data_IF_589273275835
#
_entry.id   IF_589273275835
#
_cell.length_a   1.000
_cell.length_b   1.000
_cell.length_c   1.000
_cell.angle_alpha   90.00
_cell.angle_beta   90.00
_cell.angle_gamma   90.00
#
_symmetry.space_group_name_H-M   'P 1'
#
loop_
_entity.id
_entity.type
_entity.pdbx_description
1 polymer ?
#
# COMPACT_ATOMS: atom_id res chain seq x y z
N UNK A 1 -13.72 21.15 -19.53
CA UNK A 1 -13.25 21.22 -20.38
C UNK A 1 -14.10 22.33 -21.21
N UNK A 2 -15.05 22.15 -21.13
CA UNK A 2 -16.34 23.12 -21.69
C UNK A 2 -15.69 24.60 -21.30
N UNK A 3 -15.28 25.24 -19.92
CA UNK A 3 -14.69 25.95 -19.73
C UNK A 3 -13.33 26.66 -20.55
N UNK A 4 -12.28 25.44 -20.63
CA UNK A 4 -11.59 25.95 -21.48
C UNK A 4 -11.51 25.88 -22.96
N UNK A 5 -12.60 25.09 -23.47
CA UNK A 5 -12.90 25.04 -25.30
C UNK A 5 -13.85 25.89 -25.67
N UNK A 6 -14.53 26.43 -24.64
CA UNK A 6 -16.02 27.19 -25.44
C UNK A 6 -17.16 26.12 -25.74
N UNK A 7 -16.99 25.27 -26.33
CA UNK A 7 -17.65 24.07 -26.86
C UNK A 7 -17.05 23.78 -28.11
N UNK A 8 -16.98 22.24 -28.52
CA UNK A 8 -16.40 22.05 -29.41
C UNK A 8 -16.53 22.40 -31.35
N UNK A 9 -17.94 23.13 -31.32
CA UNK A 9 -18.88 24.06 -32.43
C UNK A 9 -17.46 25.26 -32.66
N UNK A 10 -17.33 25.18 -31.98
CA UNK A 10 -16.18 26.81 -32.01
C UNK A 10 -14.68 26.17 -33.22
N UNK A 11 -14.81 25.12 -33.40
CA UNK A 11 -13.58 24.84 -33.87
C UNK A 11 -13.92 23.86 -35.39
N UNK A 12 -13.38 24.73 -36.44
CA UNK A 12 -13.21 24.34 -37.57
C UNK A 12 -13.47 22.77 -38.47
N UNK A 13 -13.89 22.24 -39.35
CA UNK A 13 -13.58 21.35 -39.99
C UNK A 13 -12.14 20.78 -39.95
N UNK A 14 -11.81 19.48 -39.59
CA UNK A 14 -10.31 19.35 -39.34
C UNK A 14 -9.16 19.40 -38.47
N UNK A 15 -10.00 20.01 -37.41
CA UNK A 15 -9.46 20.43 -36.14
C UNK A 15 -8.78 19.50 -35.14
N UNK A 16 -8.10 19.51 -34.42
CA UNK A 16 -7.94 18.00 -33.75
C UNK A 16 -7.37 18.88 -31.79
N UNK A 17 -7.97 18.51 -31.07
CA UNK A 17 -8.04 18.89 -29.45
C UNK A 17 -7.23 17.62 -29.03
N UNK A 18 -6.30 17.82 -28.18
CA UNK A 18 -5.62 16.61 -27.75
C UNK A 18 -5.97 17.36 -25.82
N UNK A 19 -6.14 16.44 -24.99
CA UNK A 19 -6.42 16.42 -23.83
C UNK A 19 -5.47 15.67 -23.28
N UNK A 20 -5.09 15.80 -22.33
CA UNK A 20 -4.26 15.14 -21.37
C UNK A 20 -4.39 15.44 -19.83
N UNK A 21 -4.83 13.91 -19.41
CA UNK A 21 -5.55 14.26 -17.93
C UNK A 21 -4.68 12.62 -16.96
N UNK A 22 -4.91 12.75 -15.85
CA UNK A 22 -4.64 11.89 -14.75
C UNK A 22 -6.14 11.41 -14.37
N UNK A 23 -7.62 11.73 -14.46
CA UNK A 23 -8.47 11.13 -14.02
C UNK A 23 -9.46 11.03 -15.19
N UNK A 24 -9.60 9.86 -15.51
CA UNK A 24 -10.95 9.34 -16.91
C UNK A 24 -12.25 10.10 -16.66
N UNK A 25 -12.55 10.23 -15.73
CA UNK A 25 -13.93 10.87 -15.60
C UNK A 25 -13.98 12.72 -15.79
N UNK A 26 -12.86 12.74 -16.36
CA UNK A 26 -13.06 14.10 -16.88
C UNK A 26 -13.27 14.22 -18.89
N UNK A 27 -12.63 12.43 -18.98
CA UNK A 27 -13.12 12.71 -20.43
C UNK A 27 -14.48 12.32 -20.77
N UNK A 28 -14.68 11.37 -20.04
CA UNK A 28 -16.17 11.37 -19.62
C UNK A 28 -17.03 12.13 -19.65
N UNK A 29 -17.05 13.19 -18.52
CA UNK A 29 -17.75 13.70 -18.26
C UNK A 29 -17.67 14.76 -19.74
N UNK A 30 -17.01 15.24 -20.56
CA UNK A 30 -16.74 15.84 -21.77
C UNK A 30 -17.63 15.14 -23.22
N UNK A 31 -17.67 14.01 -22.94
CA UNK A 31 -18.19 13.27 -24.01
C UNK A 31 -17.49 12.10 -24.85
N UNK A 32 -16.36 12.44 -24.41
CA UNK A 32 -14.89 11.63 -25.24
C UNK A 32 -14.93 9.69 -25.40
N UNK A 33 -15.44 9.68 -26.93
CA UNK A 33 -15.22 8.32 -27.09
C UNK A 33 -14.12 7.22 -26.31
N UNK A 34 -14.67 6.54 -26.16
CA UNK A 34 -13.50 5.45 -24.91
C UNK A 34 -12.63 4.90 -26.83
N UNK A 35 -12.74 4.95 -27.75
CA UNK A 35 -12.25 4.37 -28.67
C UNK A 35 -10.66 5.70 -28.74
N UNK A 36 -11.15 7.24 -28.12
CA UNK A 36 -10.35 8.27 -28.79
C UNK A 36 -9.14 7.85 -27.51
N UNK A 37 -9.51 7.38 -26.28
CA UNK A 37 -8.54 7.53 -25.27
C UNK A 37 -7.43 6.57 -25.68
N UNK A 38 -6.39 7.76 -25.34
CA UNK A 38 -4.92 6.60 -25.58
C UNK A 38 -4.71 6.28 -23.92
N UNK A 39 -4.61 5.57 -23.20
CA UNK A 39 -3.52 5.37 -22.22
C UNK A 39 -2.59 5.06 -22.20
N UNK A 40 -1.51 6.19 -21.94
CA UNK A 40 0.21 6.18 -21.63
C UNK A 40 0.55 5.24 -20.85
N UNK A 41 1.30 4.55 -21.23
CA UNK A 41 1.75 3.17 -21.01
C UNK A 41 3.83 3.85 -20.09
N UNK A 42 4.37 3.34 -19.32
CA UNK A 42 5.27 2.90 -18.72
C UNK A 42 6.49 3.24 -19.81
N UNK A 43 7.54 3.43 -19.87
CA UNK A 43 8.77 3.31 -20.77
C UNK A 43 8.60 1.82 -20.15
N UNK A 44 9.22 1.18 -21.69
CA UNK A 44 9.89 -0.27 -21.71
C UNK A 44 10.93 -0.69 -20.70
N UNK A 45 11.60 -1.41 -20.48
CA UNK A 45 13.01 -1.58 -19.72
C UNK A 45 14.40 -0.79 -20.63
N UNK A 46 14.47 -0.78 -22.02
CA UNK A 46 15.34 -0.10 -22.91
C UNK A 46 14.98 1.23 -22.89
N UNK A 47 13.78 1.89 -23.05
CA UNK A 47 13.28 2.89 -23.04
C UNK A 47 13.46 3.85 -21.53
N UNK A 48 13.51 3.14 -20.58
CA UNK A 48 13.73 3.55 -19.25
C UNK A 48 15.12 3.95 -18.86
N UNK A 49 16.07 2.77 -19.45
CA UNK A 49 17.54 2.15 -19.38
C UNK A 49 18.00 3.82 -19.90
N UNK A 50 17.52 3.66 -21.27
CA UNK A 50 18.09 5.09 -21.72
C UNK A 50 17.74 6.48 -21.27
N UNK A 51 16.64 6.45 -21.11
CA UNK A 51 16.22 8.08 -20.39
C UNK A 51 16.85 8.23 -19.22
N UNK A 52 17.62 7.08 -18.01
CA UNK A 52 17.66 7.47 -17.22
C UNK A 52 19.31 7.46 -17.49
N UNK A 53 19.98 7.09 -18.80
CA UNK A 53 21.62 7.19 -18.93
C UNK A 53 21.68 8.53 -19.30
N UNK A 54 20.53 9.21 -20.30
CA UNK A 54 20.69 10.23 -20.54
C UNK A 54 19.97 11.57 -19.71
N UNK A 55 20.47 11.28 -18.52
CA UNK A 55 19.73 11.95 -17.34
C UNK A 55 21.29 11.82 -16.34
N UNK A 56 21.84 10.62 -16.10
CA UNK A 56 22.82 10.86 -15.32
C UNK A 56 24.52 10.70 -15.54
N UNK A 57 24.50 10.36 -17.19
CA UNK A 57 25.65 10.25 -18.09
C UNK A 57 25.49 11.52 -19.27
N UNK A 58 24.31 11.78 -19.18
CA UNK A 58 24.52 13.04 -20.86
C UNK A 58 24.98 11.97 -21.83
N UNK A 59 24.24 10.77 -21.82
CA UNK A 59 25.01 9.87 -23.04
C UNK A 59 23.45 9.01 -22.90
N UNK A 60 23.45 8.30 -24.02
CA UNK A 60 22.40 6.95 -24.41
C UNK A 60 22.76 5.66 -23.20
N UNK A 61 24.36 5.51 -22.94
CA UNK A 61 24.56 4.06 -22.63
C UNK A 61 25.30 4.69 -21.16
N UNK A 62 24.97 3.71 -20.13
CA UNK A 62 25.42 3.70 -18.76
C UNK A 62 26.95 3.09 -18.98
N UNK A 63 28.02 3.79 -18.24
CA UNK A 63 29.57 3.15 -18.63
C UNK A 63 29.39 1.70 -17.35
N UNK A 64 30.44 0.51 -17.90
CA UNK A 64 30.52 -0.04 -17.33
C UNK A 64 30.24 -0.20 -15.87
N UNK A 65 31.70 0.36 -14.85
CA UNK A 65 31.33 0.37 -13.86
C UNK A 65 30.05 0.85 -13.17
N UNK A 66 29.02 1.30 -13.70
CA UNK A 66 28.07 1.75 -13.03
C UNK A 66 26.50 1.66 -13.33
N UNK A 67 27.12 0.17 -14.46
CA UNK A 67 25.98 -0.82 -15.50
C UNK A 67 24.98 -1.22 -14.55
N UNK A 68 25.62 -1.93 -13.46
CA UNK A 68 24.97 -2.81 -12.96
C UNK A 68 24.21 -1.68 -11.59
N UNK A 69 24.69 -0.15 -11.44
CA UNK A 69 23.71 0.07 -10.25
C UNK A 69 22.23 0.55 -10.96
N UNK A 70 22.55 1.45 -12.11
CA UNK A 70 21.87 1.63 -13.22
C UNK A 70 20.44 1.27 -13.38
N UNK A 71 20.65 -0.27 -13.31
CA UNK A 71 19.34 -1.88 -13.64
C UNK A 71 18.98 -1.50 -12.40
N UNK A 72 19.42 -1.67 -11.24
CA UNK A 72 18.37 -1.22 -10.01
C UNK A 72 18.22 -0.02 -9.52
N UNK A 73 18.45 1.36 -10.28
CA UNK A 73 17.61 2.52 -10.25
C UNK A 73 16.64 2.77 -10.91
N UNK A 74 16.93 2.08 -12.38
CA UNK A 74 15.91 1.86 -13.20
C UNK A 74 14.77 0.76 -13.31
N UNK A 75 14.93 -0.07 -12.59
CA UNK A 75 13.95 -1.14 -11.99
C UNK A 75 13.12 -0.87 -10.73
N UNK A 76 13.79 0.30 -10.13
CA UNK A 76 13.10 0.75 -9.26
C UNK A 76 12.02 1.80 -9.83
N UNK A 77 12.30 2.35 -10.54
CA UNK A 77 11.79 3.84 -11.44
C UNK A 77 10.28 2.57 -12.09
N UNK A 78 10.38 1.75 -12.02
CA UNK A 78 9.64 0.77 -13.22
C UNK A 78 8.92 1.51 -14.37
N UNK A 79 9.68 2.25 -15.10
CA UNK A 79 9.39 2.86 -16.19
C UNK A 79 8.63 4.16 -16.48
N UNK A 80 8.55 4.71 -14.92
CA UNK A 80 7.77 6.15 -14.63
C UNK A 80 9.20 7.70 -15.03
N UNK A 81 8.96 7.52 -15.87
CA UNK A 81 9.68 9.28 -16.85
C UNK A 81 10.26 10.01 -15.66
N UNK A 82 9.28 10.72 -14.79
CA UNK A 82 9.75 11.36 -13.79
C UNK A 82 10.61 11.20 -12.72
N UNK A 83 10.40 9.81 -12.31
CA UNK A 83 11.71 9.17 -11.38
C UNK A 83 12.57 8.95 -12.15
N UNK A 84 13.04 8.43 -13.35
CA UNK A 84 14.15 8.23 -14.42
C UNK A 84 15.11 9.79 -13.98
N UNK A 85 13.96 10.48 -14.64
CA UNK A 85 14.68 12.14 -14.79
C UNK A 85 15.05 12.60 -13.40
N UNK A 86 14.30 12.36 -12.01
CA UNK A 86 14.87 12.96 -10.63
C UNK A 86 16.21 12.42 -10.38
N UNK A 87 15.85 10.97 -10.44
CA UNK A 87 17.09 10.04 -10.28
C UNK A 87 18.65 10.10 -11.21
N UNK A 88 17.96 10.23 -12.13
CA UNK A 88 19.03 10.20 -13.30
C UNK A 88 20.18 11.61 -12.83
N UNK A 89 19.40 12.68 -13.15
CA UNK A 89 19.67 14.71 -12.82
C UNK A 89 20.43 14.07 -11.63
N UNK A 90 19.62 13.56 -9.89
CA UNK A 90 20.52 13.56 -9.09
C UNK A 90 21.54 12.70 -8.64
N UNK A 91 21.86 12.07 -9.30
CA UNK A 91 23.01 10.96 -9.32
C UNK A 91 23.72 11.39 -10.56
N UNK A 92 23.95 12.82 -11.48
CA UNK A 92 24.71 13.10 -12.10
C UNK A 92 26.17 13.46 -11.36
N UNK A 93 27.29 13.44 -11.92
CA UNK A 93 28.83 13.32 -11.79
C UNK A 93 28.53 13.20 -10.11
N UNK A 94 28.46 12.27 -9.45
CA UNK A 94 28.24 11.71 -8.15
C UNK A 94 29.03 10.68 -8.12
N UNK A 95 30.10 10.17 -7.18
CA UNK A 95 30.92 9.11 -7.07
C UNK A 95 30.17 8.02 -6.74
N UNK A 96 30.81 6.79 -7.01
CA UNK A 96 29.96 5.36 -6.89
C UNK A 96 29.82 5.36 -5.76
N UNK A 97 30.20 5.95 -4.61
CA UNK A 97 29.69 5.48 -3.15
C UNK A 97 28.56 6.02 -2.86
N UNK A 98 28.19 7.88 -3.34
CA UNK A 98 27.27 8.12 -3.66
C UNK A 98 26.14 7.28 -4.04
N UNK A 99 26.01 6.55 -5.04
CA UNK A 99 25.24 5.98 -6.11
C UNK A 99 24.68 4.62 -5.04
N UNK A 100 26.00 3.86 -4.61
CA UNK A 100 25.51 2.68 -3.79
C UNK A 100 24.95 3.45 -2.11
N UNK A 101 24.64 4.63 -1.87
CA UNK A 101 24.37 5.15 -0.61
C UNK A 101 22.77 5.28 -1.11
N UNK A 102 22.57 6.33 -2.66
CA UNK A 102 21.39 6.52 -2.31
C UNK A 102 20.75 5.59 -3.21
N UNK A 103 21.35 4.03 -3.73
CA UNK A 103 20.26 2.99 -3.48
C UNK A 103 20.16 2.23 -2.71
N UNK A 104 21.06 2.26 -1.42
CA UNK A 104 20.48 2.02 -0.04
C UNK A 104 19.25 3.07 0.64
N UNK A 105 19.67 4.60 0.56
CA UNK A 105 18.51 4.93 0.84
C UNK A 105 17.17 5.25 0.02
N UNK A 106 17.27 4.63 -0.96
CA UNK A 106 15.66 4.35 -1.48
C UNK A 106 15.49 3.29 -1.51
N UNK A 107 16.19 2.35 -0.77
CA UNK A 107 15.82 0.70 -0.09
C UNK A 107 14.80 1.25 1.44
N UNK A 108 15.30 1.97 2.24
CA UNK A 108 15.12 2.59 3.76
C UNK A 108 14.10 4.01 3.42
N UNK A 109 13.81 5.09 2.70
CA UNK A 109 13.31 6.24 2.89
C UNK A 109 13.28 6.79 1.49
N UNK A 110 12.26 7.00 1.14
CA UNK A 110 11.76 7.95 -0.28
C UNK A 110 12.56 9.00 -0.27
N UNK A 111 13.19 9.72 -1.56
CA UNK A 111 13.83 10.74 -1.62
C UNK A 111 12.60 11.75 -1.91
N UNK A 112 12.93 13.15 -1.46
CA UNK A 112 11.88 14.30 -1.32
C UNK A 112 11.22 14.81 -2.45
N UNK A 113 12.11 14.79 -3.35
CA UNK A 113 11.51 15.51 -5.11
C UNK A 113 10.59 14.65 -5.83
N UNK A 114 10.84 13.20 -5.79
CA UNK A 114 9.91 12.10 -6.25
C UNK A 114 8.60 12.09 -5.43
N UNK A 115 8.60 11.95 -4.22
CA UNK A 115 7.41 12.00 -3.06
C UNK A 115 6.82 13.21 -3.56
N UNK A 116 7.23 14.45 -3.50
CA UNK A 116 6.47 16.04 -3.52
C UNK A 116 5.54 15.56 -4.74
N UNK A 117 5.95 15.21 -5.84
CA UNK A 117 5.45 15.40 -6.81
C UNK A 117 4.55 14.27 -6.75
N UNK A 118 4.48 12.84 -6.67
CA UNK A 118 3.32 11.69 -6.36
C UNK A 118 2.58 12.22 -5.72
N UNK A 119 2.68 12.95 -4.75
CA UNK A 119 1.49 13.56 -3.23
C UNK A 119 0.63 14.43 -4.03
N UNK A 120 1.03 15.15 -4.92
CA UNK A 120 0.23 15.69 -5.50
C UNK A 120 -1.50 15.58 -5.78
N UNK A 121 -1.30 14.31 -6.46
CA UNK A 121 -2.41 13.28 -6.82
C UNK A 121 -3.09 12.94 -5.37
N UNK A 122 -2.68 12.78 -4.81
CA UNK A 122 -3.04 12.05 -3.13
C UNK A 122 -3.74 13.48 -2.43
N UNK A 123 -3.19 13.95 -2.59
CA UNK A 123 -3.59 15.54 -1.81
C UNK A 123 -5.27 15.92 -2.70
N UNK A 124 -5.00 15.43 -3.79
CA UNK A 124 -6.83 15.61 -4.51
C UNK A 124 -7.44 15.07 -4.12
N UNK A 125 -7.37 13.92 -3.24
CA UNK A 125 -8.33 12.92 -2.92
C UNK A 125 -8.81 13.16 -1.84
N UNK A 126 -10.31 12.95 -1.89
CA UNK A 126 -11.37 13.12 -0.02
C UNK A 126 -11.06 12.37 0.79
N UNK A 127 -11.45 12.87 1.83
CA UNK A 127 -10.66 11.79 3.27
C UNK A 127 -10.98 10.53 2.97
N UNK A 128 -12.33 9.82 2.51
CA UNK A 128 -12.36 8.36 2.24
C UNK A 128 -11.44 8.13 1.71
N UNK A 129 -11.29 8.02 0.32
CA UNK A 129 -10.45 7.96 -0.84
C UNK A 129 -9.06 7.76 -0.45
N UNK A 130 -8.66 8.97 0.58
CA UNK A 130 -7.02 8.92 0.95
C UNK A 130 -6.98 7.70 2.37
N UNK A 131 -8.28 7.55 2.72
CA UNK A 131 -8.36 5.78 3.64
C UNK A 131 -8.21 4.92 3.00
N UNK A 132 -8.92 4.69 1.86
CA UNK A 132 -8.68 3.72 1.19
C UNK A 132 -7.07 3.43 0.32
N UNK A 133 -7.02 4.19 -0.51
CA UNK A 133 -5.23 4.75 -0.77
C UNK A 133 -4.10 4.30 0.32
N UNK A 134 -4.47 4.39 1.33
CA UNK A 134 -3.11 4.11 2.50
C UNK A 134 -3.54 2.44 2.81
N UNK A 135 -4.89 2.28 2.65
CA UNK A 135 -5.05 0.57 3.11
C UNK A 135 -4.35 -0.22 2.27
N UNK A 136 -4.49 0.34 0.86
CA UNK A 136 -4.25 -0.70 -0.35
C UNK A 136 -2.36 -0.57 -0.05
N UNK A 137 -1.85 0.70 -0.23
CA UNK A 137 -0.60 0.83 0.26
C UNK A 137 -0.20 -0.08 1.07
N UNK A 138 -0.46 -0.24 2.24
CA UNK A 138 0.04 -0.73 3.17
C UNK A 138 -0.13 -2.20 3.69
N UNK A 139 -1.33 -2.57 3.05
CA UNK A 139 -2.02 -4.13 3.43
C UNK A 139 -2.40 -4.57 1.91
N UNK A 140 -2.87 -4.38 1.09
CA UNK A 140 -3.55 -4.61 0.22
C UNK A 140 -2.82 -4.86 -1.33
N UNK A 141 -2.01 -4.34 -1.64
CA UNK A 141 -1.08 -3.90 -2.98
C UNK A 141 -0.87 -5.53 -2.76
N UNK A 142 -1.57 -6.26 -4.07
CA UNK A 142 -1.59 -7.94 -4.88
C UNK A 142 -2.69 -8.75 -4.23
N UNK A 143 -3.49 -7.86 -3.27
CA UNK A 143 -4.28 -8.71 -2.66
C UNK A 143 -5.36 -9.22 -4.05
N UNK A 144 -6.74 -9.98 -3.71
CA UNK A 144 -7.94 -9.75 -4.86
C UNK A 144 -8.91 -8.78 -4.83
N UNK A 145 -9.39 -8.41 -5.51
CA UNK A 145 -10.24 -6.64 -5.41
C UNK A 145 -11.56 -6.98 -4.82
N UNK A 146 -12.14 -8.45 -4.87
CA UNK A 146 -13.15 -8.76 -4.43
C UNK A 146 -13.62 -8.99 -2.88
N UNK A 147 -12.23 -9.71 -2.45
CA UNK A 147 -12.11 -9.88 -0.86
C UNK A 147 -11.87 -8.29 -0.32
N UNK A 148 -10.68 -7.22 -0.97
CA UNK A 148 -10.70 -6.08 -0.17
C UNK A 148 -12.10 -5.55 -0.75
N UNK A 149 -12.97 -5.42 -1.74
CA UNK A 149 -14.09 -4.59 -1.54
C UNK A 149 -14.91 -5.40 -0.18
N UNK A 150 -15.27 -6.74 -0.33
CA UNK A 150 -16.07 -7.44 1.32
C UNK A 150 -15.44 -6.80 2.40
N UNK A 151 -13.94 -6.84 2.35
CA UNK A 151 -13.30 -6.62 4.21
C UNK A 151 -13.49 -4.46 4.62
N UNK A 152 -13.88 -3.82 3.44
CA UNK A 152 -13.74 -2.59 3.09
C UNK A 152 -15.63 -1.71 2.55
N UNK A 153 -16.56 -3.37 2.86
CA UNK A 153 -17.48 -2.61 3.36
C UNK A 153 -18.33 -2.27 2.25
N UNK A 154 -18.24 -2.42 0.78
CA UNK A 154 -19.03 -2.21 -0.63
C UNK A 154 -18.10 -0.76 -1.20
N UNK A 155 -16.89 -0.75 -0.82
CA UNK A 155 -15.94 0.03 -1.27
C UNK A 155 -15.75 0.29 -2.56
N UNK A 156 -16.16 -0.54 -3.62
CA UNK A 156 -16.24 -0.45 -5.01
C UNK A 156 -16.37 0.85 -5.97
N UNK A 157 -16.90 1.89 -5.21
CA UNK A 157 -16.78 3.43 -5.87
C UNK A 157 -15.55 4.16 -6.06
N UNK A 158 -15.36 4.00 -4.65
CA UNK A 158 -13.93 4.72 -4.09
C UNK A 158 -12.88 4.19 -4.66
N UNK A 159 -13.22 2.52 -4.67
CA UNK A 159 -11.62 1.71 -5.68
C UNK A 159 -11.61 2.36 -6.92
N UNK A 160 -12.84 2.35 -7.81
CA UNK A 160 -13.15 2.27 -8.84
C UNK A 160 -12.42 4.09 -9.45
N UNK A 161 -12.88 5.25 -8.22
CA UNK A 161 -12.07 6.71 -8.41
C UNK A 161 -10.73 6.24 -8.40
N UNK A 162 -10.25 5.77 -7.42
CA UNK A 162 -8.60 5.38 -7.28
C UNK A 162 -8.26 5.04 -8.81
N UNK A 163 -8.92 4.29 -9.69
CA UNK A 163 -8.72 3.73 -11.35
C UNK A 163 -8.45 4.72 -12.11
N UNK A 164 -9.83 5.43 -11.84
CA UNK A 164 -9.94 6.22 -12.99
C UNK A 164 -8.70 7.59 -12.62
N UNK A 165 -8.35 7.88 -11.44
CA UNK A 165 -7.50 8.81 -11.41
C UNK A 165 -5.39 7.79 -11.40
N UNK A 166 -5.86 7.30 -12.02
CA UNK A 166 -4.75 6.24 -12.40
C UNK A 166 -3.82 5.72 -11.05
N UNK A 167 -4.09 6.18 -9.87
CA UNK A 167 -3.84 5.75 -8.57
C UNK A 167 -3.33 4.49 -8.39
N UNK A 168 -4.19 3.59 -9.00
CA UNK A 168 -4.75 1.81 -8.72
C UNK A 168 -5.02 1.22 -9.99
N UNK A 169 -4.84 -0.14 -10.53
CA UNK A 169 -5.16 -0.78 -11.34
C UNK A 169 -5.78 -2.16 -10.91
N UNK A 170 -6.57 -2.43 -11.56
CA UNK A 170 -6.73 -4.02 -11.34
C UNK A 170 -6.29 -4.25 -12.69
N UNK A 171 -5.60 -5.78 -12.13
CA UNK A 171 -4.96 -7.00 -13.09
C UNK A 171 -5.71 -7.47 -13.64
N UNK A 172 -5.35 -8.46 -14.73
CA UNK A 172 -6.45 -9.27 -15.42
C UNK A 172 -6.86 -10.42 -14.59
N UNK A 173 -6.20 -10.88 -13.43
CA UNK A 173 -6.71 -11.90 -12.65
C UNK A 173 -7.20 -11.12 -11.38
N UNK A 174 -7.94 -9.85 -11.83
CA UNK A 174 -8.58 -9.08 -10.66
C UNK A 174 -8.05 -8.41 -9.11
N UNK A 175 -6.56 -8.87 -9.50
CA UNK A 175 -5.73 -8.19 -8.35
C UNK A 175 -5.45 -6.78 -8.23
N UNK A 176 -5.43 -6.55 -7.39
CA UNK A 176 -5.20 -4.87 -6.91
C UNK A 176 -3.66 -4.34 -7.24
N UNK A 177 -3.25 -3.45 -8.14
CA UNK A 177 -1.82 -3.20 -8.12
C UNK A 177 -1.89 -1.87 -8.25
N UNK A 178 -0.98 -1.28 -7.07
CA UNK A 178 -0.23 0.25 -7.32
C UNK A 178 1.11 -0.11 -7.44
N UNK A 179 1.13 1.24 -8.18
CA UNK A 179 2.69 1.43 -8.56
C UNK A 179 3.74 1.43 -7.41
N UNK A 180 4.65 0.66 -7.21
CA UNK A 180 5.56 0.62 -6.07
C UNK A 180 6.02 1.94 -5.54
N UNK A 181 5.83 3.37 -6.62
CA UNK A 181 6.46 4.61 -5.93
C UNK A 181 5.31 5.49 -5.71
N UNK A 182 3.85 4.92 -5.91
CA UNK A 182 2.88 5.10 -5.14
C UNK A 182 2.51 4.75 -4.04
N UNK A 183 3.08 3.41 -3.71
CA UNK A 183 2.49 2.42 -2.38
C UNK A 183 3.88 3.03 -1.61
N UNK A 184 5.50 3.09 -1.60
CA UNK A 184 5.79 3.80 -0.75
C UNK A 184 5.86 5.26 -0.79
N UNK A 185 4.99 6.18 -1.43
CA UNK A 185 4.96 7.47 -1.15
C UNK A 185 3.31 7.16 -0.13
N UNK A 186 2.35 6.13 -0.32
CA UNK A 186 1.13 5.83 0.63
C UNK A 186 1.95 5.12 2.42
N UNK A 187 2.73 4.87 2.26
CA UNK A 187 3.87 4.07 3.33
C UNK A 187 4.31 5.25 4.09
N UNK A 188 5.18 6.01 3.48
CA UNK A 188 5.70 7.44 3.85
C UNK A 188 4.95 8.36 4.51
N UNK A 189 3.74 7.92 4.17
CA UNK A 189 2.45 9.53 4.71
C UNK A 189 2.35 9.33 5.91
N UNK A 190 1.88 7.27 6.20
CA UNK A 190 1.88 6.90 7.47
C UNK A 190 2.67 7.09 8.60
N UNK A 191 4.34 6.58 7.96
CA UNK A 191 5.31 7.10 8.68
C UNK A 191 5.70 8.58 9.11
N UNK A 192 4.93 9.29 8.80
CA UNK A 192 4.94 10.78 8.75
C UNK A 192 3.87 11.25 9.73
N UNK A 193 3.06 10.46 9.65
CA UNK A 193 1.79 10.72 11.09
C UNK A 193 2.56 10.78 12.32
N UNK A 194 3.67 9.77 12.84
CA UNK A 194 4.37 9.50 13.54
C UNK A 194 5.91 9.17 13.17
N UNK A 195 6.92 10.36 13.33
CA UNK A 195 8.08 9.61 12.50
C UNK A 195 8.69 8.46 13.42
N UNK A 196 8.70 9.21 15.10
CA UNK A 196 9.55 8.73 16.40
C UNK A 196 8.50 7.16 17.09
N UNK A 197 7.64 7.65 16.86
CA UNK A 197 6.27 6.63 18.27
C UNK A 197 5.35 5.88 17.04
N UNK A 198 5.57 4.75 16.09
CA UNK A 198 5.22 3.53 15.58
C UNK A 198 2.98 3.56 15.91
N UNK A 199 3.25 3.60 17.21
CA UNK A 199 1.64 3.37 17.92
C UNK A 199 1.22 4.58 17.86
N UNK A 200 1.43 5.57 17.42
CA UNK A 200 0.67 7.07 17.64
C UNK A 200 0.56 6.86 15.59
N UNK A 201 0.59 5.90 14.79
CA UNK A 201 0.28 5.73 13.34
C UNK A 201 -1.05 5.20 12.86
N UNK A 202 -1.79 5.39 11.82
CA UNK A 202 -2.69 4.48 11.13
C UNK A 202 -2.87 3.67 10.77
N UNK A 203 -1.77 2.69 10.34
CA UNK A 203 -1.05 1.64 9.90
C UNK A 203 0.16 1.20 9.85
N UNK A 204 0.13 -0.26 10.50
CA UNK A 204 1.34 -1.13 10.78
C UNK A 204 1.69 -2.02 9.79
N UNK A 205 2.02 -1.85 9.38
CA UNK A 205 2.56 -3.26 7.99
C UNK A 205 4.27 -3.34 8.83
N UNK A 206 5.18 -2.82 8.75
CA UNK A 206 6.59 -2.82 9.26
C UNK A 206 6.70 -4.11 10.16
N UNK A 207 7.11 -5.01 10.24
CA UNK A 207 7.05 -6.12 11.39
C UNK A 207 8.50 -5.60 12.38
N UNK A 208 9.17 -4.60 12.16
CA UNK A 208 9.70 -4.10 13.77
C UNK A 208 8.59 -3.72 14.64
N UNK A 209 8.34 -2.44 13.78
CA UNK A 209 7.14 -1.44 14.06
C UNK A 209 6.13 -2.05 14.87
N UNK A 210 5.30 -3.12 14.28
CA UNK A 210 4.23 -3.61 14.86
C UNK A 210 4.88 -4.87 15.88
N UNK A 211 5.88 -5.24 15.93
CA UNK A 211 6.36 -6.07 17.18
C UNK A 211 6.99 -5.10 18.45
N UNK A 212 7.49 -3.90 17.97
CA UNK A 212 7.96 -3.07 19.03
C UNK A 212 6.49 -2.50 20.04
N UNK A 213 5.13 -2.21 18.77
CA UNK A 213 4.10 -1.29 19.43
C UNK A 213 3.83 -2.15 20.36
N UNK A 214 3.34 -3.68 19.94
CA UNK A 214 2.62 -4.69 20.59
C UNK A 214 3.46 -5.34 21.89
N UNK A 215 4.78 -5.23 21.67
CA UNK A 215 5.67 -6.22 23.11
C UNK A 215 5.62 -5.04 24.07
N UNK A 216 5.44 -3.64 23.87
CA UNK A 216 5.49 -2.66 24.85
C UNK A 216 3.79 -2.18 24.79
N UNK A 217 2.94 -2.92 24.67
CA UNK A 217 1.57 -2.34 24.87
C UNK A 217 1.42 -0.42 24.32
N UNK A 218 1.88 -0.25 23.47
CA UNK A 218 1.99 1.13 22.95
C UNK A 218 1.03 1.77 21.72
N UNK A 219 0.12 0.52 21.59
CA UNK A 219 -0.78 0.65 20.56
C UNK A 219 -2.09 1.92 21.10
N UNK A 220 -2.16 2.44 20.47
CA UNK A 220 -3.41 3.98 20.64
C UNK A 220 -4.45 4.05 19.63
N UNK A 221 -5.40 4.07 20.09
CA UNK A 221 -6.96 4.72 19.27
C UNK A 221 -6.51 5.28 18.01
N UNK A 222 -5.38 5.75 17.63
CA UNK A 222 -5.08 5.92 15.88
C UNK A 222 -5.24 4.79 15.30
N UNK A 223 -4.38 3.98 15.55
CA UNK A 223 -4.34 2.70 14.76
C UNK A 223 -5.20 2.20 14.38
N UNK A 224 -5.49 1.94 13.07
CA UNK A 224 -6.93 1.57 12.42
C UNK A 224 -6.67 -0.28 11.39
N UNK A 225 -5.44 -0.08 11.44
CA UNK A 225 -4.59 -1.52 11.02
C UNK A 225 -3.64 -2.21 11.17
N UNK A 226 -3.31 -3.50 11.45
CA UNK A 226 -2.40 -3.99 12.07
C UNK A 226 -1.82 -5.38 10.96
N UNK A 227 -1.21 -5.09 9.69
CA UNK A 227 -0.45 -6.37 9.54
C UNK A 227 1.26 -6.70 9.71
N UNK A 228 0.97 -7.96 10.19
CA UNK A 228 2.49 -8.78 10.74
C UNK A 228 2.60 -10.02 10.06
N UNK A 229 3.62 -10.22 9.21
CA UNK A 229 4.26 -11.20 8.82
C UNK A 229 5.18 -12.10 9.83
N UNK A 230 4.64 -12.99 10.67
CA UNK A 230 4.79 -13.91 11.60
C UNK A 230 6.43 -14.65 10.84
N UNK A 231 6.83 -14.74 9.73
CA UNK A 231 7.88 -15.17 9.82
C UNK A 231 9.39 -14.31 9.89
N UNK A 232 9.07 -12.48 10.19
CA UNK A 232 10.25 -12.04 9.93
C UNK A 232 10.47 -11.76 11.85
N UNK A 233 9.33 -12.53 12.45
CA UNK A 233 9.77 -11.62 13.93
C UNK A 233 10.40 -13.32 14.97
N UNK A 234 10.37 -12.66 15.91
CA UNK A 234 11.20 -13.31 16.89
C UNK A 234 9.42 -13.84 17.93
N UNK A 235 9.84 -14.45 18.77
CA UNK A 235 8.18 -15.09 19.64
C UNK A 235 8.07 -13.91 20.64
N UNK A 236 6.82 -13.47 20.22
CA UNK A 236 6.22 -12.29 21.40
C UNK A 236 4.94 -12.73 21.93
N UNK A 237 4.98 -12.32 23.81
CA UNK A 237 4.05 -12.34 24.42
C UNK A 237 3.41 -11.38 24.95
N UNK A 238 2.32 -11.43 24.28
CA UNK A 238 1.04 -10.38 24.45
C UNK A 238 0.40 -10.93 25.82
N UNK A 239 -0.38 -9.42 26.51
CA UNK A 239 -0.79 -9.32 27.68
C UNK A 239 -2.27 -9.65 27.26
N UNK A 240 -3.17 -9.70 27.90
CA UNK A 240 -4.42 -10.02 27.45
C UNK A 240 -4.98 -8.82 27.42
N UNK A 241 -4.55 -7.74 27.27
CA UNK A 241 -5.23 -6.46 27.26
C UNK A 241 -4.25 -5.83 26.09
N UNK A 242 -3.95 -6.55 25.57
CA UNK A 242 -2.88 -6.23 23.92
C UNK A 242 -3.07 -4.84 23.03
N UNK A 243 -4.90 -5.02 23.03
CA UNK A 243 -5.48 -4.34 22.10
C UNK A 243 -6.57 -3.26 22.68
N UNK A 244 -6.55 -3.04 23.70
CA UNK A 244 -7.48 -2.43 24.96
C UNK A 244 -7.29 -1.16 24.34
N UNK A 245 -6.46 -0.25 23.98
CA UNK A 245 -5.92 0.95 23.81
C UNK A 245 -6.36 1.31 22.48
N UNK A 246 -6.46 0.17 21.19
CA UNK A 246 -6.42 0.54 19.78
C UNK A 246 -8.22 0.17 19.62
N UNK A 247 -9.23 1.32 20.24
CA UNK A 247 -10.26 1.26 20.21
C UNK A 247 -11.14 1.49 18.96
N UNK A 248 -10.29 2.29 17.60
CA UNK A 248 -10.40 2.21 16.20
C UNK A 248 -9.88 0.72 15.34
N UNK A 249 -9.34 -0.13 15.52
CA UNK A 249 -8.73 -0.83 15.07
C UNK A 249 -9.72 -1.67 14.09
N UNK A 250 -10.00 -1.97 13.05
CA UNK A 250 -10.71 -2.95 12.36
C UNK A 250 -10.06 -3.52 11.28
N UNK A 251 -8.49 -3.61 11.05
CA UNK A 251 -8.08 -4.55 10.43
C UNK A 251 -6.81 -5.20 11.00
N UNK A 252 -7.06 -6.90 11.48
CA UNK A 252 -5.64 -7.43 12.15
C UNK A 252 -5.72 -8.62 11.46
N UNK A 253 -4.57 -8.92 11.00
CA UNK A 253 -3.58 -9.78 9.95
C UNK A 253 -2.86 -10.14 11.09
N UNK A 254 -2.36 -10.98 11.20
CA UNK A 254 -0.86 -12.38 11.46
C UNK A 254 -0.78 -13.30 10.83
N UNK A 255 -0.47 -13.36 9.94
CA UNK A 255 -0.02 -14.36 8.89
C UNK A 255 1.46 -14.79 8.89
N UNK A 256 1.45 -16.04 8.38
CA UNK A 256 2.74 -16.84 7.65
C UNK A 256 2.47 -16.82 6.22
N UNK A 257 3.49 -16.74 5.04
CA UNK A 257 3.52 -16.84 3.62
C UNK A 257 3.89 -17.81 3.72
N UNK A 258 2.78 -18.54 3.16
CA UNK A 258 3.27 -20.08 2.21
C UNK A 258 4.34 -20.11 1.80
N UNK A 259 5.38 -20.71 2.40
CA UNK A 259 6.60 -21.14 1.54
C UNK A 259 6.14 -22.73 1.77
N UNK A 260 6.99 -23.01 0.57
CA UNK A 260 6.83 -25.30 0.36
C UNK A 260 8.15 -24.97 1.73
N UNK A 261 7.39 -26.65 2.42
CA UNK A 261 8.63 -27.16 2.91
C UNK A 261 8.56 -26.82 4.55
N UNK A 262 8.47 -25.46 4.81
CA UNK A 262 7.95 -25.24 6.51
C UNK A 262 7.89 -25.93 7.07
N UNK A 263 7.87 -26.69 8.47
CA UNK A 263 7.11 -27.37 9.25
C UNK A 263 5.54 -25.88 9.74
N UNK A 264 4.88 -26.45 10.22
CA UNK A 264 3.73 -26.21 10.76
C UNK A 264 4.26 -25.63 12.07
N UNK A 265 4.36 -24.17 11.71
CA UNK A 265 5.16 -23.17 12.87
C UNK A 265 4.20 -23.11 13.65
N UNK A 266 4.40 -23.56 14.91
CA UNK A 266 3.84 -23.01 16.51
C UNK A 266 3.60 -21.62 16.05
N UNK A 267 2.29 -21.20 16.99
CA UNK A 267 2.36 -19.59 17.13
C UNK A 267 3.60 -19.07 17.51
N UNK A 268 4.10 -17.96 17.20
CA UNK A 268 5.04 -16.91 17.29
C UNK A 268 4.55 -16.47 18.58
N UNK A 269 3.31 -16.19 18.41
CA UNK A 269 2.63 -14.94 19.50
C UNK A 269 2.20 -15.83 19.99
N UNK A 270 2.45 -15.88 21.67
CA UNK A 270 2.12 -16.47 23.22
C UNK A 270 0.54 -15.41 23.58
N UNK A 271 0.21 -16.04 24.19
CA UNK A 271 -0.89 -15.37 25.28
C UNK A 271 -1.41 -16.01 26.63
N UNK A 272 -0.43 -15.92 27.07
CA UNK A 272 0.18 -16.79 28.44
C UNK A 272 -1.43 -16.39 29.63
N UNK A 273 -1.75 -15.39 29.45
CA UNK A 273 -2.79 -15.17 30.14
C UNK A 273 -4.17 -15.01 29.80
N UNK A 274 -4.46 -15.86 28.21
CA UNK A 274 -5.28 -15.63 27.86
C UNK A 274 -5.50 -13.96 26.94
N UNK A 275 -6.66 -13.56 26.24
CA UNK A 275 -6.82 -12.56 25.89
C UNK A 275 -8.55 -11.86 25.93
N UNK A 276 -8.42 -10.94 26.60
CA UNK A 276 -9.71 -10.47 27.39
C UNK A 276 -10.33 -9.62 26.17
N UNK A 277 -10.06 -8.80 25.64
CA UNK A 277 -10.40 -8.07 24.78
C UNK A 277 -10.03 -7.90 23.61
N UNK A 278 -10.78 -7.98 22.15
CA UNK A 278 -10.61 -6.99 20.98
C UNK A 278 -11.58 -6.21 20.64
N UNK A 279 -10.84 -5.61 19.73
CA UNK A 279 -11.63 -4.15 19.30
C UNK A 279 -13.03 -4.28 18.76
N UNK A 280 -13.91 -3.38 19.18
CA UNK A 280 -14.95 -3.62 18.80
C UNK A 280 -15.63 -3.05 17.37
N UNK A 281 -14.62 -2.10 16.54
CA UNK A 281 -14.49 -1.59 14.89
C UNK A 281 -14.05 -3.11 13.99
N UNK A 282 -13.79 -4.19 14.84
CA UNK A 282 -13.11 -5.13 13.46
C UNK A 282 -13.97 -5.72 13.09
N UNK A 283 -13.55 -4.94 11.40
CA UNK A 283 -14.17 -6.12 10.22
C UNK A 283 -13.20 -6.91 9.90
N UNK A 284 -11.90 -7.42 9.83
CA UNK A 284 -11.51 -8.25 9.56
C UNK A 284 -10.32 -8.50 10.40
N UNK A 285 -9.89 -9.96 10.95
CA UNK A 285 -9.46 -10.66 12.11
C UNK A 285 -8.97 -12.11 11.16
N UNK A 286 -7.53 -12.13 10.86
CA UNK A 286 -7.03 -13.07 10.36
C UNK A 286 -5.89 -13.42 11.01
N UNK A 287 -5.54 -14.46 11.83
CA UNK A 287 -4.99 -14.54 12.97
C UNK A 287 -4.05 -16.23 12.73
N UNK A 288 -2.93 -16.62 12.44
CA UNK A 288 -2.35 -17.67 11.85
C UNK A 288 -1.84 -18.17 12.89
N UNK A 289 -1.97 -19.67 13.08
CA UNK A 289 -1.54 -20.33 14.75
C UNK A 289 -2.23 -19.59 15.76
N UNK A 290 -3.62 -18.77 15.45
CA UNK A 290 -4.32 -18.49 16.62
C UNK A 290 -3.80 -19.27 18.06
N UNK A 291 -3.58 -18.94 19.33
CA UNK A 291 -2.94 -19.82 20.38
C UNK A 291 -4.02 -20.23 21.84
N UNK A 292 -5.28 -19.45 21.69
CA UNK A 292 -6.33 -19.95 22.59
C UNK A 292 -7.40 -20.55 21.53
N UNK A 293 -7.90 -21.31 23.08
CA UNK A 293 -9.42 -22.21 22.12
C UNK A 293 -10.48 -21.44 22.33
N UNK A 294 -10.59 -20.76 22.01
CA UNK A 294 -11.93 -19.91 22.46
C UNK A 294 -11.26 -18.53 21.69
N UNK A 295 -12.18 -17.75 21.32
CA UNK A 295 -12.04 -16.30 21.16
C UNK A 295 -12.52 -15.28 22.67
N UNK A 296 -11.81 -14.03 22.20
CA UNK A 296 -12.50 -13.50 23.24
C UNK A 296 -13.82 -13.25 23.48
N UNK A 297 -14.90 -13.40 24.85
CA UNK A 297 -16.40 -13.11 24.95
C UNK A 297 -17.20 -11.86 24.09
N UNK A 298 -16.06 -11.05 24.43
CA UNK A 298 -16.28 -9.01 24.21
C UNK A 298 -16.51 -9.00 22.06
N UNK A 299 -15.66 -9.80 21.91
CA UNK A 299 -16.17 -9.57 20.60
C UNK A 299 -17.04 -10.02 20.00
N UNK A 300 -17.71 -8.34 19.60
CA UNK A 300 -19.08 -7.56 18.80
C UNK A 300 -18.59 -8.59 16.98
N UNK A 301 -19.69 -9.14 16.86
CA UNK A 301 -19.45 -9.96 15.16
C UNK A 301 -20.12 -9.20 14.70
N UNK A 302 -20.72 -8.49 15.03
CA UNK A 302 -22.12 -7.24 13.83
C UNK A 302 -21.37 -6.48 13.08
N UNK A 303 -20.01 -5.93 12.97
CA UNK A 303 -19.03 -5.52 11.85
C UNK A 303 -18.24 -6.47 11.34
N UNK A 304 -17.99 -7.45 12.06
CA UNK A 304 -17.03 -8.63 11.39
C UNK A 304 -17.06 -9.13 10.24
N UNK A 305 -16.69 -8.54 9.36
CA UNK A 305 -17.17 -9.14 7.62
C UNK A 305 -16.12 -10.61 7.59
N UNK A 306 -14.86 -10.57 7.99
CA UNK A 306 -13.83 -11.85 7.55
C UNK A 306 -13.29 -12.32 8.74
N UNK A 307 -13.50 -13.78 9.48
CA UNK A 307 -12.89 -14.17 10.36
C UNK A 307 -12.18 -15.66 9.52
N UNK A 308 -11.06 -15.45 9.72
CA UNK A 308 -9.45 -16.49 9.60
C UNK A 308 -8.83 -16.85 10.56
N UNK A 309 -8.73 -18.50 10.93
CA UNK A 309 -7.44 -18.06 11.56
C UNK A 309 -7.21 -19.86 11.94
N UNK A 310 -6.38 -20.05 10.23
CA UNK A 310 -5.73 -21.11 10.19
C UNK A 310 -4.79 -21.83 11.17
N UNK A 311 -4.55 -22.78 10.48
CA UNK A 311 -4.23 -23.33 11.89
C UNK A 311 -4.17 -23.37 13.00
N UNK A 312 -5.42 -22.87 13.83
CA UNK A 312 -5.37 -22.29 15.22
C UNK A 312 -5.73 -23.35 16.37
N UNK A 313 -6.03 -23.34 17.45
CA UNK A 313 -6.28 -24.05 18.24
C UNK A 313 -7.79 -23.97 18.97
N UNK A 314 -8.61 -23.14 18.35
CA UNK A 314 -9.90 -22.41 18.14
C UNK A 314 -10.64 -24.27 18.31
N UNK A 315 -11.35 -24.25 19.37
CA UNK A 315 -12.67 -25.42 19.36
C UNK A 315 -13.51 -25.06 19.51
N UNK A 316 -14.13 -23.63 20.04
CA UNK A 316 -15.62 -22.98 20.18
C UNK A 316 -15.24 -21.84 19.65
N UNK A 317 -16.29 -21.18 18.75
CA UNK A 317 -15.85 -19.96 18.27
C UNK A 317 -16.77 -18.87 19.54
N UNK A 318 -18.06 -19.69 19.74
CA UNK A 318 -18.45 -18.45 21.30
C UNK A 318 -19.52 -19.43 21.84
N UNK A 319 -19.88 -19.27 23.21
CA UNK A 319 -20.71 -19.53 23.94
C UNK A 319 -22.29 -19.42 23.48
N UNK A 320 -23.09 -20.30 22.92
CA UNK A 320 -24.51 -19.95 22.65
C UNK A 320 -25.13 -19.61 24.11
N UNK A 321 -25.27 -18.05 24.17
CA UNK A 321 -26.00 -17.07 24.95
C UNK A 321 -27.02 -18.30 25.15
N UNK A 322 -27.50 -18.91 26.15
CA UNK A 322 -29.03 -20.00 26.45
C UNK A 322 -30.12 -18.22 26.80
N UNK A 323 -30.87 -18.24 25.52
CA UNK A 323 -32.00 -17.44 25.62
C UNK A 323 -33.33 -17.90 26.65
#
# INVERSE_FOLDING_TARGET
LEYLTGGLDRFGPGSRIIVTTRDKRVLDNFGVPNTNIYKVRGLNYSEALELFCNFAFKQSNCPDGLFTLSKHIVGYCKGNPLALRVLGSFLHRKSKLDWENALENLKRSSDFEIYDVLKISYNELNPEEKSLFLDIACFFAGEDKNLVTKILDDSNYVLNVLVDKSLLRISRYNKLQMHDLLQEMGREIVRQESVKEPGKRSRLWDHEDVYHVLKRNKGTDVIAGIFLDLSKIRDIHLGSRAFENMTNLRLLKFYLPNRRGDPIMSSKVHLDQGLDYLPEELTYLHWHGYPLRTLPTNLITDKLVVLNLPCSNVELLWEEKKV
#
